data_IF_790415828506
#
_entry.id   IF_790415828506
#
_cell.length_a   1.000
_cell.length_b   1.000
_cell.length_c   1.000
_cell.angle_alpha   90.00
_cell.angle_beta   90.00
_cell.angle_gamma   90.00
#
_symmetry.space_group_name_H-M   'P 1'
#
loop_
_entity.id
_entity.type
_entity.pdbx_description
1 polymer ?
#
# COMPACT_ATOMS: atom_id res chain seq x y z
N UNK A 1 -2.68 32.43 -25.22
CA UNK A 1 -2.15 31.15 -24.81
C UNK A 1 -2.25 31.10 -23.46
N UNK A 2 -3.25 30.06 -23.46
CA UNK A 2 -3.41 29.53 -22.16
C UNK A 2 -4.46 28.09 -22.70
N UNK A 3 -3.98 26.84 -22.82
CA UNK A 3 -4.96 25.83 -23.40
C UNK A 3 -3.62 24.52 -23.30
N UNK A 4 -2.87 24.34 -22.35
CA UNK A 4 -2.32 23.14 -21.60
C UNK A 4 -2.80 22.44 -21.17
N UNK A 5 -3.44 23.31 -19.80
CA UNK A 5 -3.83 22.63 -18.52
C UNK A 5 -5.89 21.91 -18.60
N UNK A 6 -6.34 22.84 -19.71
CA UNK A 6 -7.78 22.29 -19.86
C UNK A 6 -7.97 21.15 -20.60
N UNK A 7 -6.85 20.88 -21.59
CA UNK A 7 -6.74 19.53 -22.27
C UNK A 7 -6.52 18.14 -21.31
N UNK A 8 -5.72 18.59 -20.41
CA UNK A 8 -5.32 17.32 -19.69
C UNK A 8 -6.50 17.33 -18.36
N UNK A 9 -7.42 18.26 -17.65
CA UNK A 9 -8.25 17.99 -17.42
C UNK A 9 -9.27 17.16 -17.72
N UNK A 10 -9.64 17.51 -19.03
CA UNK A 10 -10.57 16.85 -20.00
C UNK A 10 -10.09 15.40 -20.23
N UNK A 11 -8.68 15.00 -20.61
CA UNK A 11 -8.14 14.17 -20.87
C UNK A 11 -8.19 12.94 -19.28
N UNK A 12 -8.17 13.57 -18.25
CA UNK A 12 -8.62 12.54 -16.90
C UNK A 12 -9.84 13.13 -16.66
N UNK A 13 -10.49 13.62 -17.03
CA UNK A 13 -12.03 13.20 -16.62
C UNK A 13 -12.57 12.07 -17.63
N UNK A 14 -12.14 12.27 -18.94
CA UNK A 14 -12.62 11.85 -20.14
C UNK A 14 -12.00 9.85 -19.93
N UNK A 15 -10.82 9.76 -19.29
CA UNK A 15 -10.40 8.61 -18.72
C UNK A 15 -11.51 8.22 -17.91
N UNK A 16 -11.32 8.95 -16.59
CA UNK A 16 -12.20 8.10 -15.40
C UNK A 16 -13.42 7.47 -16.14
N UNK A 17 -14.17 8.50 -17.03
CA UNK A 17 -15.44 7.96 -17.26
C UNK A 17 -15.35 6.73 -18.48
N UNK A 18 -14.43 6.74 -19.03
CA UNK A 18 -14.26 5.85 -19.97
C UNK A 18 -13.61 4.81 -19.39
N UNK A 19 -13.29 4.67 -18.19
CA UNK A 19 -12.86 3.45 -18.07
C UNK A 19 -14.13 2.83 -17.27
N UNK A 20 -15.40 3.91 -16.31
CA UNK A 20 -16.31 3.17 -16.01
C UNK A 20 -17.44 3.11 -17.30
N UNK A 21 -17.37 3.03 -18.52
CA UNK A 21 -18.27 2.61 -19.69
C UNK A 21 -17.99 1.86 -20.12
N UNK A 22 -17.27 1.09 -19.98
CA UNK A 22 -16.67 -0.15 -20.57
C UNK A 22 -17.54 -1.26 -19.71
N UNK A 23 -18.28 -2.11 -20.65
CA UNK A 23 -19.11 -3.07 -19.70
C UNK A 23 -18.02 -4.32 -19.79
N UNK A 24 -17.64 -4.77 -18.28
CA UNK A 24 -16.53 -5.94 -18.27
C UNK A 24 -15.57 -5.16 -17.48
N UNK A 25 -14.96 -4.24 -17.72
CA UNK A 25 -13.51 -3.65 -17.30
C UNK A 25 -13.86 -3.30 -15.70
N UNK A 26 -14.93 -2.35 -16.03
CA UNK A 26 -15.93 -1.94 -14.37
C UNK A 26 -15.99 -2.91 -13.58
N UNK A 27 -16.35 -4.10 -14.09
CA UNK A 27 -16.78 -5.04 -13.44
C UNK A 27 -15.81 -6.12 -12.82
N UNK A 28 -14.74 -5.75 -13.69
CA UNK A 28 -13.71 -6.41 -13.19
C UNK A 28 -12.57 -5.81 -12.13
N UNK A 29 -12.48 -4.85 -12.62
CA UNK A 29 -11.24 -3.88 -11.67
C UNK A 29 -11.91 -3.23 -10.31
N UNK A 30 -13.37 -3.06 -10.15
CA UNK A 30 -13.68 -2.23 -9.38
C UNK A 30 -14.77 -3.18 -8.33
N UNK A 31 -14.99 -4.33 -8.68
CA UNK A 31 -15.23 -5.67 -7.75
C UNK A 31 -14.88 -6.24 -7.02
N UNK A 32 -14.20 -4.82 -5.80
CA UNK A 32 -13.70 -5.50 -4.41
C UNK A 32 -14.72 -5.98 -3.50
N UNK A 33 -14.43 -6.25 -2.45
CA UNK A 33 -15.06 -6.95 -1.17
C UNK A 33 -15.44 -5.36 -0.58
N UNK A 34 -14.99 -4.54 -0.74
CA UNK A 34 -14.80 -2.97 0.21
C UNK A 34 -15.40 -1.99 -1.05
N UNK A 35 -16.94 -1.50 -1.01
CA UNK A 35 -17.15 -0.59 -1.31
C UNK A 35 -16.15 0.77 -1.03
N UNK A 36 -15.91 0.94 0.01
CA UNK A 36 -15.94 2.25 0.38
C UNK A 36 -14.15 2.23 1.41
N UNK A 37 -13.27 3.08 1.76
CA UNK A 37 -12.14 3.01 2.84
C UNK A 37 -12.64 2.86 4.01
N UNK A 38 -13.33 1.43 4.57
CA UNK A 38 -13.46 1.08 6.02
C UNK A 38 -12.59 0.87 6.79
N UNK A 39 -13.03 0.74 8.05
CA UNK A 39 -12.07 -0.44 8.73
C UNK A 39 -11.77 -2.12 8.46
N UNK A 40 -12.90 -2.33 7.44
CA UNK A 40 -12.30 -3.39 7.03
C UNK A 40 -10.93 -3.37 5.93
N UNK A 41 -10.99 -2.36 4.92
CA UNK A 41 -10.12 -1.90 3.84
C UNK A 41 -8.68 -1.73 4.58
N UNK A 42 -8.55 -1.11 6.21
CA UNK A 42 -7.53 -1.40 6.79
C UNK A 42 -6.79 -2.59 7.60
N UNK A 43 -7.18 -2.96 7.39
CA UNK A 43 -7.44 -4.43 8.36
C UNK A 43 -6.61 -5.56 7.58
N UNK A 44 -7.22 -5.54 5.90
CA UNK A 44 -6.68 -6.42 5.22
C UNK A 44 -5.54 -5.66 3.75
N UNK A 45 -5.94 -4.62 3.54
CA UNK A 45 -5.29 -3.74 2.41
C UNK A 45 -4.19 -2.42 3.00
N UNK A 46 -4.44 -2.07 4.39
CA UNK A 46 -3.31 -1.41 4.10
C UNK A 46 -2.56 -2.04 5.54
N UNK A 47 -3.22 -3.54 6.55
CA UNK A 47 -1.81 -4.48 6.50
C UNK A 47 -0.55 -5.16 5.64
N UNK A 48 -1.43 -5.23 4.63
CA UNK A 48 -0.53 -5.66 3.32
C UNK A 48 -0.05 -4.71 2.63
N UNK A 49 -0.17 -3.20 2.68
CA UNK A 49 0.42 -2.23 2.25
C UNK A 49 2.41 -2.04 3.49
N UNK A 50 1.47 -2.14 4.69
CA UNK A 50 2.32 -1.63 5.33
C UNK A 50 3.10 -2.93 6.20
N UNK A 51 2.74 -4.38 5.37
CA UNK A 51 3.86 -5.73 5.13
C UNK A 51 5.43 -5.34 4.46
N UNK A 52 4.32 -4.60 3.32
CA UNK A 52 5.24 -4.91 1.82
C UNK A 52 5.83 -4.07 2.26
N UNK A 53 5.94 -2.73 2.92
CA UNK A 53 6.72 -1.64 2.93
C UNK A 53 7.58 -2.21 3.77
N UNK A 54 7.50 -2.94 5.09
CA UNK A 54 8.32 -3.64 6.01
C UNK A 54 9.39 -4.54 5.25
N UNK A 55 8.89 -5.21 4.09
CA UNK A 55 9.75 -6.45 3.07
C UNK A 55 10.89 -5.02 2.92
N UNK A 56 10.03 -4.28 1.80
CA UNK A 56 11.12 -3.44 1.06
C UNK A 56 12.38 -2.65 2.38
N UNK A 57 11.64 -2.41 3.28
CA UNK A 57 13.09 -1.57 3.97
C UNK A 57 14.03 -3.13 4.35
N UNK A 58 13.95 -4.48 5.13
CA UNK A 58 14.93 -5.44 4.92
C UNK A 58 15.68 -6.01 3.47
N UNK A 59 14.58 -6.49 2.74
CA UNK A 59 15.35 -6.56 1.26
C UNK A 59 15.95 -6.78 0.33
N UNK A 60 16.02 -5.06 0.16
CA UNK A 60 17.03 -4.77 -0.36
C UNK A 60 18.63 -4.75 -0.19
N UNK A 61 18.58 -3.66 1.24
CA UNK A 61 19.88 -4.41 1.94
C UNK A 61 20.22 -5.51 2.62
N UNK A 62 19.43 -6.53 3.21
CA UNK A 62 19.54 -7.97 3.25
C UNK A 62 20.00 -8.25 1.56
N UNK A 63 19.71 -8.27 0.17
CA UNK A 63 20.07 -8.93 -0.83
C UNK A 63 21.53 -8.24 -1.34
N UNK A 64 22.16 -6.79 -0.41
CA UNK A 64 23.33 -5.90 -0.84
C UNK A 64 24.11 -6.77 -0.10
N UNK A 65 23.92 -7.22 1.09
CA UNK A 65 24.73 -8.17 2.11
C UNK A 65 24.92 -9.24 1.49
N UNK A 66 23.95 -9.82 1.28
CA UNK A 66 23.95 -10.85 0.85
C UNK A 66 24.92 -11.34 -0.25
N UNK A 67 24.67 -10.32 -1.63
CA UNK A 67 25.41 -10.20 -2.40
C UNK A 67 27.60 -10.58 -1.77
N UNK A 68 27.61 -9.54 -1.18
CA UNK A 68 28.74 -9.37 -0.06
C UNK A 68 29.80 -10.48 -0.41
N UNK A 69 28.67 -11.76 0.96
CA UNK A 69 28.75 -12.71 1.74
C UNK A 69 29.19 -13.64 0.57
N UNK A 70 28.42 -14.20 -0.61
CA UNK A 70 28.51 -14.62 -1.64
C UNK A 70 30.10 -14.60 -2.86
N UNK A 71 30.29 -13.29 -2.71
CA UNK A 71 30.92 -13.19 -3.37
C UNK A 71 32.37 -13.70 -2.75
N UNK A 72 32.55 -13.53 -0.66
CA UNK A 72 33.84 -13.87 -0.31
C UNK A 72 33.52 -15.67 -0.47
N UNK A 73 32.27 -16.21 0.01
CA UNK A 73 32.37 -17.50 -0.26
C UNK A 73 32.77 -17.86 -1.38
N UNK A 74 32.05 -18.02 -2.42
CA UNK A 74 32.55 -18.11 -4.37
C UNK A 74 34.27 -17.79 -4.36
N UNK A 75 34.88 -16.68 -3.65
CA UNK A 75 36.30 -16.78 -3.65
C UNK A 75 37.11 -17.57 -3.14
N UNK A 76 36.69 -18.18 -1.55
CA UNK A 76 36.96 -19.13 -0.72
C UNK A 76 37.01 -20.10 -1.34
N UNK A 77 35.80 -20.73 -1.92
CA UNK A 77 35.76 -21.98 -2.89
C UNK A 77 36.19 -22.28 -4.26
N UNK A 78 35.90 -21.17 -5.30
CA UNK A 78 36.58 -21.78 -6.34
C UNK A 78 37.93 -20.69 -6.30
N UNK A 79 38.55 -20.67 -5.45
CA UNK A 79 40.37 -19.68 -5.83
C UNK A 79 41.25 -21.04 -6.32
N UNK A 80 41.24 -22.35 -6.38
CA UNK A 80 41.65 -23.33 -6.60
C UNK A 80 41.19 -23.85 -7.55
N UNK A 81 40.08 -23.99 -8.15
CA UNK A 81 39.94 -24.19 -9.71
C UNK A 81 40.12 -23.00 -11.05
N UNK A 82 40.56 -22.03 -10.55
CA UNK A 82 41.04 -21.24 -12.04
C UNK A 82 41.96 -21.33 -12.68
N UNK A 83 42.24 -21.52 -13.47
CA UNK A 83 43.69 -21.98 -14.52
C UNK A 83 44.04 -20.77 -15.03
N UNK A 84 43.07 -19.97 -15.78
CA UNK A 84 43.53 -19.06 -16.18
C UNK A 84 43.51 -17.18 -15.42
N UNK A 85 44.26 -16.93 -15.77
CA UNK A 85 44.51 -15.29 -14.87
C UNK A 85 43.38 -13.80 -15.51
N UNK A 86 43.11 -14.38 -16.30
CA UNK A 86 41.71 -13.70 -16.42
C UNK A 86 40.18 -13.60 -15.54
N UNK A 87 40.16 -15.14 -15.47
CA UNK A 87 38.96 -15.51 -15.06
C UNK A 87 39.72 -15.30 -13.25
N UNK A 88 40.76 -15.37 -12.55
CA UNK A 88 41.12 -15.12 -11.32
C UNK A 88 40.86 -13.52 -11.27
N UNK A 89 40.97 -13.09 -12.29
CA UNK A 89 40.86 -11.11 -12.10
C UNK A 89 39.68 -10.76 -11.71
N UNK A 90 38.63 -11.13 -12.55
CA UNK A 90 36.87 -11.44 -12.68
C UNK A 90 36.48 -11.84 -11.64
N UNK A 91 36.85 -13.09 -10.49
CA UNK A 91 36.69 -13.99 -9.21
C UNK A 91 36.78 -12.78 -8.04
N UNK A 92 38.28 -11.19 -8.46
CA UNK A 92 38.47 -11.06 -7.32
C UNK A 92 38.09 -9.81 -7.45
N UNK A 93 37.23 -9.16 -8.78
CA UNK A 93 36.94 -8.12 -8.98
C UNK A 93 35.48 -8.17 -8.35
N UNK A 94 35.03 -6.98 -7.70
CA UNK A 94 34.09 -6.48 -6.86
C UNK A 94 32.90 -6.07 -8.12
N UNK A 95 31.56 -6.32 -8.09
CA UNK A 95 30.70 -5.83 -9.00
C UNK A 95 30.45 -4.53 -8.70
N UNK A 96 29.66 -4.01 -10.16
CA UNK A 96 29.65 -2.19 -10.07
C UNK A 96 28.32 -2.35 -9.20
N UNK A 97 28.18 -1.16 -8.52
CA UNK A 97 27.59 -0.41 -7.76
C UNK A 97 26.00 0.68 -8.75
N UNK A 98 25.23 -0.68 -8.89
CA UNK A 98 23.60 -0.13 -9.82
C UNK A 98 23.07 1.05 -9.04
N UNK A 99 23.68 2.47 -9.48
CA UNK A 99 22.83 3.70 -8.47
C UNK A 99 21.32 3.67 -9.27
N UNK A 100 21.10 3.22 -10.33
CA UNK A 100 19.62 3.38 -10.94
C UNK A 100 19.18 2.93 -10.06
N UNK A 101 19.23 1.20 -10.02
CA UNK A 101 18.29 0.44 -9.07
C UNK A 101 18.16 1.23 -7.99
N UNK A 102 18.79 1.64 -6.50
CA UNK A 102 19.26 2.47 -5.52
C UNK A 102 17.62 3.58 -5.47
N UNK A 103 18.14 4.47 -6.72
CA UNK A 103 17.43 5.37 -6.76
C UNK A 103 15.79 5.38 -7.05
N UNK A 104 15.60 4.20 -7.88
CA UNK A 104 13.94 3.36 -8.20
C UNK A 104 13.68 2.86 -6.69
N UNK A 105 14.33 1.99 -6.22
CA UNK A 105 13.83 1.96 -4.96
C UNK A 105 13.24 2.75 -3.85
N UNK A 106 14.24 3.29 -4.00
CA UNK A 106 13.90 4.55 -3.03
C UNK A 106 12.76 5.72 -3.31
N UNK A 107 12.24 6.49 -4.75
CA UNK A 107 11.93 6.98 -4.88
C UNK A 107 10.21 5.94 -5.02
N UNK A 108 10.56 4.46 -5.06
CA UNK A 108 9.20 3.74 -4.88
C UNK A 108 8.54 3.60 -3.35
N UNK A 109 9.39 3.94 -2.48
CA UNK A 109 9.28 3.83 -1.03
C UNK A 109 8.40 5.09 -1.13
N UNK A 110 9.35 6.24 -1.21
CA UNK A 110 8.65 7.63 -0.36
C UNK A 110 7.47 7.70 -1.25
N UNK A 111 7.32 7.58 -3.04
CA UNK A 111 6.38 7.75 -3.65
C UNK A 111 4.87 7.03 -2.52
N UNK A 112 5.28 5.31 -2.44
CA UNK A 112 3.66 4.58 -1.67
C UNK A 112 3.97 5.27 -0.14
N UNK A 113 4.91 6.03 0.50
CA UNK A 113 5.05 6.62 1.76
C UNK A 113 4.25 7.68 1.69
N UNK A 114 4.31 8.87 0.50
CA UNK A 114 3.49 9.95 0.36
C UNK A 114 2.09 9.43 0.37
N UNK A 115 1.92 8.76 -0.54
CA UNK A 115 0.42 8.11 -1.11
C UNK A 115 -0.48 7.73 -0.16
N UNK A 116 0.22 6.98 0.76
CA UNK A 116 -0.51 6.26 1.54
C UNK A 116 -0.31 6.47 3.11
N UNK A 117 0.19 7.84 2.87
CA UNK A 117 0.66 8.06 4.95
C UNK A 117 -0.63 9.32 5.30
N UNK A 118 -1.35 9.48 4.47
CA UNK A 118 -2.42 10.78 5.40
C UNK A 118 -3.65 9.85 5.83
N UNK A 119 -3.61 8.39 5.53
CA UNK A 119 -4.77 7.28 6.74
C UNK A 119 -3.60 6.23 6.80
N UNK A 120 -2.65 6.02 6.76
CA UNK A 120 -1.43 4.89 7.99
C UNK A 120 -0.24 5.91 8.21
N UNK A 121 -0.48 6.83 8.92
CA UNK A 121 1.02 7.42 9.77
C UNK A 121 2.20 6.64 9.87
N UNK A 122 1.60 5.22 10.14
CA UNK A 122 2.67 4.05 10.53
C UNK A 122 3.57 3.88 9.68
N UNK A 123 3.19 3.91 8.05
CA UNK A 123 4.39 4.41 6.97
C UNK A 123 5.38 5.80 7.10
N UNK A 124 5.14 6.31 7.52
CA UNK A 124 6.30 7.46 8.15
C UNK A 124 7.76 7.13 8.79
N UNK A 125 7.16 6.15 9.86
CA UNK A 125 8.13 5.65 10.72
C UNK A 125 8.84 4.42 9.79
N UNK A 126 8.15 3.53 9.03
CA UNK A 126 8.81 2.60 8.34
C UNK A 126 9.68 3.35 7.06
N UNK A 127 9.09 4.62 6.73
CA UNK A 127 9.91 4.99 5.62
C UNK A 127 11.45 5.46 6.40
N UNK A 128 11.46 6.19 7.31
CA UNK A 128 12.29 6.25 8.39
C UNK A 128 13.55 5.41 8.10
N UNK A 129 12.58 4.21 8.75
CA UNK A 129 13.51 3.12 8.97
C UNK A 129 14.23 2.40 7.72
N UNK A 130 13.66 2.15 6.54
CA UNK A 130 13.95 2.13 5.43
C UNK A 130 15.45 3.09 5.06
N UNK A 131 15.16 4.35 4.99
CA UNK A 131 16.19 5.42 4.47
C UNK A 131 17.54 5.14 5.76
N UNK A 132 17.36 5.08 6.80
CA UNK A 132 17.96 4.56 7.94
C UNK A 132 18.52 3.08 7.61
N UNK A 133 18.22 1.92 7.10
CA UNK A 133 19.14 0.83 7.09
C UNK A 133 19.61 0.87 5.76
N UNK A 134 19.12 1.46 4.62
CA UNK A 134 19.62 1.65 3.28
C UNK A 134 20.61 2.45 3.16
N UNK A 135 20.77 3.38 3.92
CA UNK A 135 22.06 4.24 4.05
C UNK A 135 22.85 3.84 4.47
N UNK A 136 22.88 2.58 5.68
CA UNK A 136 24.07 1.89 5.98
C UNK A 136 24.48 1.01 5.24
N UNK A 137 23.18 0.11 4.34
CA UNK A 137 24.00 -0.61 3.77
C UNK A 137 24.66 -0.07 2.51
N UNK A 138 24.15 0.82 1.90
CA UNK A 138 24.98 1.46 0.73
C UNK A 138 26.01 1.89 1.40
N UNK A 139 26.72 2.51 2.35
CA UNK A 139 27.83 2.32 2.89
C UNK A 139 28.22 1.72 2.75
N UNK A 140 28.11 0.65 3.43
CA UNK A 140 29.19 -0.64 3.73
C UNK A 140 29.35 -1.20 2.14
N UNK A 141 28.18 -1.07 1.21
CA UNK A 141 28.59 -2.04 -0.23
C UNK A 141 29.76 -0.59 -0.71
N UNK A 142 30.04 0.20 -0.92
CA UNK A 142 30.32 1.27 -1.40
C UNK A 142 31.72 1.41 -1.14
N UNK A 143 32.16 1.27 0.53
CA UNK A 143 33.70 1.07 1.01
C UNK A 143 34.07 -0.35 0.96
N UNK A 144 33.15 -1.44 1.13
CA UNK A 144 34.01 -2.91 0.91
C UNK A 144 33.50 -3.65 -0.31
N UNK A 145 32.37 -3.50 -0.79
CA UNK A 145 31.66 -4.37 -1.69
C UNK A 145 31.48 -4.19 -3.16
N UNK A 146 32.04 -3.24 -3.19
CA UNK A 146 31.99 -2.24 -4.76
C UNK A 146 33.60 -1.72 -5.60
N UNK A 147 32.91 -2.22 -7.15
CA UNK A 147 34.20 -1.64 -7.64
C UNK A 147 34.39 0.09 -7.35
N UNK A 148 35.46 0.12 -7.72
CA UNK A 148 35.37 2.12 -7.66
C UNK A 148 34.29 2.53 -8.96
N UNK A 149 33.49 3.18 -7.96
CA UNK A 149 32.07 3.89 -9.58
C UNK A 149 32.73 4.46 -10.55
N UNK A 150 32.28 4.33 -11.55
CA UNK A 150 32.62 5.55 -12.67
C UNK A 150 31.81 7.21 -11.91
N UNK A 151 32.03 8.15 -12.52
CA UNK A 151 32.05 9.54 -12.09
C UNK A 151 30.29 9.40 -12.64
N UNK A 152 29.49 9.53 -11.22
CA UNK A 152 27.91 9.59 -11.86
C UNK A 152 27.79 11.37 -11.91
N UNK A 153 27.30 11.71 -12.43
CA UNK A 153 26.09 13.26 -13.04
C UNK A 153 25.49 13.60 -12.06
N UNK A 154 24.99 14.71 -11.86
CA UNK A 154 24.06 14.91 -11.08
C UNK A 154 22.33 15.17 -11.89
N UNK A 155 22.16 14.66 -12.56
CA UNK A 155 21.18 14.51 -13.24
C UNK A 155 20.11 13.85 -12.85
N UNK A 156 20.68 12.66 -12.36
CA UNK A 156 19.87 11.41 -12.23
C UNK A 156 19.15 11.92 -10.84
N UNK A 157 19.87 13.03 -9.99
CA UNK A 157 19.32 13.07 -8.63
C UNK A 157 18.48 14.35 -8.99
N UNK A 158 18.66 15.37 -9.81
CA UNK A 158 17.79 16.17 -10.15
C UNK A 158 16.28 15.65 -10.67
N UNK A 159 16.31 14.80 -11.60
CA UNK A 159 15.02 13.85 -12.46
C UNK A 159 14.04 13.19 -11.01
N UNK A 160 14.92 12.74 -10.30
CA UNK A 160 14.50 11.89 -9.03
C UNK A 160 13.35 13.06 -7.89
N UNK A 161 14.32 13.97 -7.78
CA UNK A 161 13.47 15.18 -7.18
C UNK A 161 12.12 15.72 -7.74
N UNK A 162 12.43 15.91 -9.57
CA UNK A 162 11.41 16.36 -9.95
C UNK A 162 9.87 15.66 -10.01
N UNK A 163 10.74 13.99 -10.27
CA UNK A 163 10.14 12.77 -9.84
C UNK A 163 8.95 13.06 -8.66
N UNK A 164 8.95 13.38 -7.49
CA UNK A 164 8.90 13.08 -6.22
C UNK A 164 7.42 14.34 -6.37
N UNK A 165 7.53 15.45 -7.04
CA UNK A 165 6.60 16.87 -7.08
C UNK A 165 5.08 16.04 -7.66
N UNK A 166 5.11 15.16 -8.66
CA UNK A 166 3.95 14.02 -9.28
C UNK A 166 3.61 13.27 -7.61
N UNK A 167 4.10 13.15 -6.84
CA UNK A 167 3.43 12.30 -5.67
C UNK A 167 2.13 13.20 -5.12
N UNK A 168 2.68 14.58 -4.43
CA UNK A 168 1.75 15.13 -4.14
C UNK A 168 0.30 15.15 -4.76
N UNK A 169 -0.29 15.44 -5.99
CA UNK A 169 -1.88 15.43 -6.16
C UNK A 169 -2.13 14.16 -6.06
N UNK A 170 -1.63 13.19 -6.26
CA UNK A 170 -1.96 11.52 -5.64
C UNK A 170 -1.91 11.48 -4.23
N UNK A 171 -0.94 12.02 -3.32
CA UNK A 171 -1.55 11.91 -1.61
C UNK A 171 -3.05 13.05 -2.06
N UNK A 172 -2.98 14.19 -2.24
CA UNK A 172 -4.49 15.18 -2.06
C UNK A 172 -5.58 14.24 -2.39
N UNK A 173 -5.29 13.65 -3.49
CA UNK A 173 -6.63 13.00 -3.95
C UNK A 173 -6.77 11.68 -3.29
N UNK A 174 -5.96 10.80 -2.72
CA UNK A 174 -6.16 9.79 -1.84
C UNK A 174 -6.46 9.86 -0.35
N UNK A 175 -5.75 11.20 0.27
CA UNK A 175 -6.40 11.95 1.41
C UNK A 175 -7.78 12.31 1.49
N UNK A 176 -8.62 13.00 0.26
CA UNK A 176 -9.67 13.09 0.10
C UNK A 176 -10.18 11.85 0.14
N UNK A 177 -10.23 11.04 -0.50
CA UNK A 177 -10.73 9.79 -0.16
C UNK A 177 -11.01 9.13 1.17
N UNK A 178 -9.96 9.14 2.06
CA UNK A 178 -9.08 8.60 3.49
C UNK A 178 -10.32 9.40 4.44
N UNK A 179 -10.14 11.33 4.03
CA UNK A 179 -10.82 11.77 5.23
C UNK A 179 -12.57 12.34 5.08
N UNK A 180 -13.05 11.70 3.36
CA UNK A 180 -14.31 11.96 3.35
C UNK A 180 -15.00 11.37 3.86
N UNK A 181 -14.56 9.85 4.60
CA UNK A 181 -15.24 8.65 5.36
C UNK A 181 -16.00 8.84 6.38
N UNK A 182 -17.21 9.48 6.47
CA UNK A 182 -18.14 9.42 7.89
C UNK A 182 -18.51 8.14 9.35
N UNK A 183 -17.82 7.00 8.69
CA UNK A 183 -17.18 6.04 9.47
C UNK A 183 -15.94 6.46 10.62
N UNK A 184 -14.90 7.08 9.61
CA UNK A 184 -13.75 7.05 10.74
C UNK A 184 -14.09 8.69 10.77
N UNK A 185 -14.34 9.31 10.50
CA UNK A 185 -14.19 10.97 10.55
C UNK A 185 -15.71 11.64 10.53
N UNK A 186 -16.57 11.49 11.78
CA UNK A 186 -18.11 11.68 11.35
C UNK A 186 -18.33 12.89 11.48
N UNK A 187 -18.88 13.51 9.95
CA UNK A 187 -19.07 15.11 9.64
C UNK A 187 -20.42 15.40 9.79
N UNK A 188 -20.77 16.72 10.31
CA UNK A 188 -22.37 16.89 10.08
C UNK A 188 -22.51 16.77 8.39
N UNK A 189 -23.42 17.09 7.80
CA UNK A 189 -23.66 16.55 6.36
C UNK A 189 -23.60 18.58 6.13
N UNK A 190 -23.58 18.48 4.59
CA UNK A 190 -23.14 19.92 4.32
C UNK A 190 -24.68 20.54 4.64
N UNK A 191 -25.17 21.49 5.24
CA UNK A 191 -26.19 22.17 5.22
C UNK A 191 -26.98 21.88 7.33
N UNK A 192 -26.36 21.35 7.92
CA UNK A 192 -26.21 20.80 8.82
C UNK A 192 -27.93 21.59 9.34
N UNK A 193 -27.70 22.94 10.37
CA UNK A 193 -28.76 23.60 10.67
C UNK A 193 -29.89 23.88 10.16
N UNK A 194 -29.26 24.16 8.42
CA UNK A 194 -30.26 24.34 7.77
C UNK A 194 -31.48 23.55 6.89
N UNK A 195 -31.25 22.17 7.14
CA UNK A 195 -31.90 20.56 6.84
C UNK A 195 -32.79 20.52 7.74
N UNK A 196 -32.09 20.86 9.24
CA UNK A 196 -33.32 20.19 10.43
C UNK A 196 -34.41 21.38 10.00
N UNK A 197 -33.94 23.18 10.26
CA UNK A 197 -35.11 23.99 10.06
C UNK A 197 -36.06 23.91 8.54
N UNK A 198 -35.38 23.37 7.71
CA UNK A 198 -35.79 22.68 6.56
C UNK A 198 -37.37 21.70 7.23
N UNK A 199 -36.87 20.78 7.76
CA UNK A 199 -37.32 19.07 8.05
C UNK A 199 -38.44 19.95 9.07
N UNK A 200 -38.12 20.73 9.97
CA UNK A 200 -38.74 21.35 11.01
C UNK A 200 -40.33 22.51 10.35
N UNK A 201 -39.72 23.16 9.21
CA UNK A 201 -40.73 23.83 8.76
C UNK A 201 -41.49 23.42 7.64
N UNK A 202 -41.41 22.28 7.10
CA UNK A 202 -41.92 21.07 6.12
C UNK A 202 -42.85 19.99 6.72
N UNK A 203 -42.75 19.95 8.56
CA UNK A 203 -43.59 19.22 8.88
C UNK A 203 -43.11 17.93 8.94
N UNK A 204 -42.10 17.66 8.77
CA UNK A 204 -41.58 15.96 8.41
C UNK A 204 -40.59 15.81 9.59
N UNK A 205 -41.52 14.78 10.44
CA UNK A 205 -40.40 14.13 11.56
C UNK A 205 -39.38 13.66 11.38
N UNK A 206 -38.49 13.09 11.88
CA UNK A 206 -37.59 12.29 11.29
C UNK A 206 -37.53 10.73 11.63
N UNK A 207 -38.05 10.18 10.84
CA UNK A 207 -38.36 8.82 10.82
C UNK A 207 -39.15 8.43 9.72
N UNK A 208 -40.14 8.92 9.16
CA UNK A 208 -41.09 8.68 7.67
C UNK A 208 -39.82 7.95 6.95
N UNK A 209 -38.62 8.60 6.69
CA UNK A 209 -38.14 7.99 5.01
C UNK A 209 -37.18 6.97 5.72
N UNK A 210 -37.33 6.67 6.90
CA UNK A 210 -36.69 4.88 7.49
C UNK A 210 -37.31 3.83 7.35
N UNK A 211 -39.04 3.90 6.83
CA UNK A 211 -40.16 3.24 6.84
C UNK A 211 -39.57 3.32 5.01
N UNK A 212 -39.40 3.69 4.49
CA UNK A 212 -39.40 3.26 2.64
C UNK A 212 -38.22 2.86 2.29
N UNK A 213 -36.65 2.64 3.25
CA UNK A 213 -35.62 2.53 3.08
C UNK A 213 -35.51 0.99 3.57
N UNK A 214 -35.79 -0.19 2.48
CA UNK A 214 -35.69 -1.19 3.03
C UNK A 214 -34.46 -1.73 4.06
N UNK A 215 -34.16 -2.26 5.38
CA UNK A 215 -33.55 -2.32 5.60
C UNK A 215 -31.79 -3.71 5.45
N UNK A 216 -30.95 -2.93 4.40
CA UNK A 216 -30.22 -3.42 3.40
C UNK A 216 -28.98 -3.39 4.66
N UNK A 217 -28.87 -2.68 5.54
CA UNK A 217 -27.13 -2.48 6.42
C UNK A 217 -27.59 -3.14 7.51
N UNK A 218 -28.01 -3.73 8.02
CA UNK A 218 -27.77 -4.99 9.04
C UNK A 218 -27.34 -5.99 8.89
N UNK A 219 -25.71 -6.76 8.85
CA UNK A 219 -25.24 -7.66 8.69
C UNK A 219 -26.52 -8.87 9.83
N UNK A 220 -27.21 -9.75 9.14
CA UNK A 220 -28.04 -10.61 9.55
C UNK A 220 -27.30 -11.92 10.64
N UNK A 221 -27.41 -11.31 12.14
CA UNK A 221 -26.67 -11.84 13.23
C UNK A 221 -26.98 -13.49 12.77
N UNK A 222 -26.09 -13.85 12.96
CA UNK A 222 -25.83 -15.67 12.66
C UNK A 222 -27.34 -16.13 13.37
N UNK A 223 -28.16 -16.42 11.97
CA UNK A 223 -29.58 -17.08 12.70
C UNK A 223 -29.25 -18.30 12.95
N UNK A 224 -28.50 -18.81 13.99
CA UNK A 224 -27.87 -20.02 14.68
C UNK A 224 -27.45 -20.44 15.62
N UNK A 225 -27.22 -19.43 16.10
CA UNK A 225 -26.67 -19.71 17.74
C UNK A 225 -27.38 -20.19 19.04
N UNK A 226 -29.07 -19.98 18.80
CA UNK A 226 -29.75 -20.55 20.22
C UNK A 226 -30.42 -21.53 19.46
N UNK A 227 -30.37 -22.23 17.94
CA UNK A 227 -30.87 -23.54 17.90
C UNK A 227 -29.70 -24.51 18.21
N UNK A 228 -28.26 -24.06 17.59
CA UNK A 228 -27.32 -25.13 18.13
C UNK A 228 -26.84 -25.36 19.68
N UNK A 229 -27.63 -24.22 20.44
CA UNK A 229 -27.64 -24.31 21.81
C UNK A 229 -28.47 -25.54 22.53
N UNK A 230 -29.67 -25.96 21.83
CA UNK A 230 -30.33 -26.73 22.36
C UNK A 230 -30.31 -28.07 21.79
N UNK A 231 -29.74 -28.15 20.25
CA UNK A 231 -28.84 -29.32 20.00
C UNK A 231 -28.00 -30.25 20.25
N UNK A 232 -27.28 -29.20 20.97
CA UNK A 232 -25.85 -29.95 21.40
C UNK A 232 -26.09 -30.41 22.75
N UNK A 233 -27.05 -29.48 23.52
CA UNK A 233 -27.95 -30.29 25.15
C UNK A 233 -28.59 -31.80 25.01
N UNK A 234 -29.14 -31.71 23.69
CA UNK A 234 -30.18 -32.84 23.45
C UNK A 234 -28.81 -33.99 22.88
N UNK A 235 -28.36 -33.76 22.26
CA UNK A 235 -27.48 -34.55 21.31
C UNK A 235 -26.49 -35.32 22.71
N UNK A 236 -25.82 -34.69 23.55
CA UNK A 236 -25.12 -34.71 25.08
C UNK A 236 -25.82 -35.64 25.89
N UNK A 237 -26.93 -35.55 25.72
CA UNK A 237 -28.33 -36.50 26.77
C UNK A 237 -28.77 -37.85 26.24
N UNK A 238 -28.59 -38.45 24.91
CA UNK A 238 -28.75 -39.30 24.20
C UNK A 238 -27.59 -40.07 23.92
N UNK A 239 -26.10 -39.47 23.79
CA UNK A 239 -25.21 -40.22 23.10
C UNK A 239 -24.00 -40.67 24.53
N UNK A 240 -24.51 -39.98 25.91
CA UNK A 240 -24.03 -40.13 27.02
C UNK A 240 -24.01 -41.14 27.40
N UNK A 241 -24.47 -42.54 27.63
CA UNK A 241 -24.82 -43.34 27.75
C UNK A 241 -24.50 -45.20 27.08
N UNK A 242 -23.34 -44.98 26.50
CA UNK A 242 -22.95 -45.91 25.99
C UNK A 242 -21.26 -45.84 25.40
N UNK A 243 -20.32 -45.07 26.70
CA UNK A 243 -19.27 -45.80 26.85
C UNK A 243 -18.70 -45.90 28.16
N UNK A 244 -19.02 -47.03 28.44
CA UNK A 244 -18.09 -48.04 29.34
C UNK A 244 -17.68 -49.22 28.61
#
# INVERSE_FOLDING_TARGET
MKQPLDAFYVIFQVLQNAVLIIPGVGNLLFRGPFAEITRGWYAIVGVTILMNMLLNCFVPAGVTVAKMIVNVFMRCFFRMGVAHQAELLELYTHPEFDIKQKYAQLLTTVFVTLMYGAGLPLLYFLACAFMFCQYWADKYCLLWGSRRPPHYDTKMATEAIESMLYAVPFHCVLAILMYGQTCVFPSNPLGGDLGNLVDEGSGYTPGMLQQFIPQVTREPAPLGAHRMRKQAVVFKRHFGFLIV
#
